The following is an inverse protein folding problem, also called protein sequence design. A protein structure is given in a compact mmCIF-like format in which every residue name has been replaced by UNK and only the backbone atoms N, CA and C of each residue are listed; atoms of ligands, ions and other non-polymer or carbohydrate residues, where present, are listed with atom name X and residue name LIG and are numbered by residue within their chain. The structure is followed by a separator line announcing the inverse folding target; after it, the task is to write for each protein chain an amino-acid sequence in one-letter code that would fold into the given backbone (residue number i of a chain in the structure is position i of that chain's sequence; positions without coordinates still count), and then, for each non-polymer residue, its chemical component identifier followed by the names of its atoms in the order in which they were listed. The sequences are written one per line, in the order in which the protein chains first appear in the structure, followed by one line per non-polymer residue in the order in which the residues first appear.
data_IF_101273510013
#
_entry.id   IF_101273510013
#
_cell.length_a   1.000
_cell.length_b   1.000
_cell.length_c   1.000
_cell.angle_alpha   90.00
_cell.angle_beta   90.00
_cell.angle_gamma   90.00
#
_symmetry.space_group_name_H-M   'P 1'
#
loop_
_entity.id
_entity.type
_entity.pdbx_description
1 polymer ?
#
# COMPACT_ATOMS: atom_id res chain seq x y z
N UNK A 1 -3.80 19.14 2.98
CA UNK A 1 -3.12 20.41 2.53
C UNK A 1 -3.80 20.50 1.37
N UNK A 2 -4.87 20.63 1.31
CA UNK A 2 -5.98 20.67 0.01
C UNK A 2 -6.58 22.29 0.26
N UNK A 3 -6.58 22.61 1.56
CA UNK A 3 -7.45 23.50 2.03
C UNK A 3 -6.86 25.03 1.73
N UNK A 4 -5.70 25.17 1.01
CA UNK A 4 -5.17 26.48 1.42
C UNK A 4 -4.59 27.02 -0.37
N UNK A 5 -5.30 26.73 -1.12
CA UNK A 5 -5.40 27.53 -2.54
C UNK A 5 -6.38 28.34 -2.29
N UNK A 6 -6.32 29.87 -2.32
CA UNK A 6 -7.56 30.77 -1.97
C UNK A 6 -7.52 30.67 -3.81
N UNK A 7 -8.09 30.39 -4.51
CA UNK A 7 -8.89 30.66 -6.16
C UNK A 7 -9.35 32.26 -5.90
N UNK A 8 -8.09 32.90 -5.88
CA UNK A 8 -8.67 34.47 -6.21
C UNK A 8 -9.86 34.77 -6.84
N UNK A 9 -11.16 35.08 -5.99
CA UNK A 9 -12.07 35.47 -7.12
C UNK A 9 -13.43 34.67 -7.54
N UNK A 10 -13.14 33.22 -7.08
CA UNK A 10 -14.41 32.60 -7.10
C UNK A 10 -14.99 31.93 -5.74
N UNK A 11 -16.33 31.91 -5.52
CA UNK A 11 -16.97 31.90 -4.62
C UNK A 11 -16.99 30.24 -4.77
N UNK A 12 -16.71 30.07 -3.19
CA UNK A 12 -16.41 28.48 -3.52
C UNK A 12 -18.11 27.72 -3.63
N UNK A 13 -18.76 28.02 -3.11
CA UNK A 13 -20.44 27.62 -3.19
C UNK A 13 -20.99 27.38 -4.42
N UNK A 14 -20.41 28.82 -4.96
CA UNK A 14 -21.03 28.25 -6.60
C UNK A 14 -20.50 27.51 -7.23
N UNK A 15 -19.07 27.30 -7.37
CA UNK A 15 -18.34 26.57 -7.68
C UNK A 15 -19.11 24.81 -7.91
N UNK A 16 -18.77 24.55 -6.68
CA UNK A 16 -19.66 23.75 -5.78
C UNK A 16 -20.89 23.04 -6.36
N UNK A 17 -21.64 24.32 -6.56
CA UNK A 17 -23.13 23.90 -6.97
C UNK A 17 -23.37 24.09 -8.35
N UNK A 18 -22.24 24.25 -8.86
CA UNK A 18 -22.17 24.28 -10.46
C UNK A 18 -21.59 22.91 -10.81
N UNK A 19 -20.68 22.20 -9.93
CA UNK A 19 -19.82 20.99 -10.02
C UNK A 19 -21.10 20.14 -9.72
N UNK A 20 -21.86 20.18 -9.17
CA UNK A 20 -23.06 19.45 -8.47
C UNK A 20 -23.91 19.19 -9.87
N UNK A 21 -24.63 20.45 -10.50
CA UNK A 21 -25.65 20.72 -11.37
C UNK A 21 -24.44 20.04 -12.82
N UNK A 22 -23.63 20.27 -12.94
CA UNK A 22 -23.16 19.43 -14.04
C UNK A 22 -22.80 18.12 -14.05
N UNK A 23 -22.65 17.39 -12.49
CA UNK A 23 -22.41 16.22 -12.40
C UNK A 23 -24.00 15.74 -12.91
N UNK A 24 -25.03 15.85 -12.35
CA UNK A 24 -26.43 15.62 -12.55
C UNK A 24 -26.61 16.09 -13.98
N UNK A 25 -26.21 16.76 -15.10
CA UNK A 25 -26.30 17.25 -16.63
C UNK A 25 -25.54 15.93 -16.87
N UNK A 26 -24.55 15.35 -17.08
CA UNK A 26 -23.42 14.77 -17.13
C UNK A 26 -24.15 12.76 -16.84
N UNK A 27 -24.81 12.74 -15.70
CA UNK A 27 -25.60 11.62 -15.54
C UNK A 27 -26.88 11.12 -16.65
N UNK A 28 -27.53 12.39 -17.32
CA UNK A 28 -28.47 12.46 -18.47
C UNK A 28 -27.76 12.04 -19.80
N UNK A 29 -26.40 12.56 -19.74
CA UNK A 29 -25.85 12.13 -21.17
C UNK A 29 -24.78 11.16 -21.37
N UNK A 30 -24.41 10.53 -20.36
CA UNK A 30 -23.43 9.22 -20.71
C UNK A 30 -23.75 8.15 -20.09
N UNK A 31 -24.75 7.14 -20.57
CA UNK A 31 -25.22 6.37 -20.01
C UNK A 31 -24.43 5.04 -21.28
N UNK A 32 -23.69 5.41 -22.01
CA UNK A 32 -22.88 4.42 -23.18
C UNK A 32 -21.40 3.70 -22.83
N UNK A 33 -20.43 4.46 -22.43
CA UNK A 33 -19.56 4.28 -21.99
C UNK A 33 -18.83 3.99 -20.39
N UNK A 34 -17.90 3.23 -20.72
CA UNK A 34 -16.76 3.30 -19.06
C UNK A 34 -16.67 4.81 -18.80
N UNK A 35 -16.05 5.18 -19.83
CA UNK A 35 -15.57 6.25 -19.18
C UNK A 35 -16.45 6.93 -18.91
N UNK A 36 -17.35 7.18 -19.10
CA UNK A 36 -18.46 7.90 -18.89
C UNK A 36 -18.93 7.78 -17.39
N UNK A 37 -19.49 6.45 -16.96
CA UNK A 37 -19.71 6.01 -16.09
C UNK A 37 -18.54 6.46 -15.05
N UNK A 38 -17.10 6.18 -15.46
CA UNK A 38 -16.08 6.31 -14.51
C UNK A 38 -16.14 7.63 -13.87
N UNK A 39 -16.20 8.64 -14.84
CA UNK A 39 -16.27 10.23 -14.59
C UNK A 39 -17.23 10.47 -13.73
N UNK A 40 -18.54 10.33 -14.12
CA UNK A 40 -19.71 10.24 -13.65
C UNK A 40 -19.45 9.96 -11.69
N UNK A 41 -18.98 8.91 -11.72
CA UNK A 41 -18.96 7.99 -10.15
C UNK A 41 -17.76 9.30 -9.32
N UNK A 42 -16.59 9.60 -10.12
CA UNK A 42 -15.54 10.59 -9.70
C UNK A 42 -16.02 11.81 -8.97
N UNK A 43 -17.38 12.56 -9.99
CA UNK A 43 -17.91 13.59 -9.53
C UNK A 43 -18.34 13.20 -8.45
N UNK A 44 -19.75 12.40 -7.96
CA UNK A 44 -20.16 11.72 -7.20
C UNK A 44 -19.77 11.64 -5.91
N UNK A 45 -18.41 10.87 -6.27
CA UNK A 45 -17.16 10.62 -4.76
C UNK A 45 -17.10 12.60 -4.43
N UNK A 46 -16.86 12.97 -5.12
CA UNK A 46 -15.93 14.45 -4.60
C UNK A 46 -16.97 15.72 -4.35
N UNK A 47 -18.17 15.33 -5.13
CA UNK A 47 -19.52 16.36 -4.85
C UNK A 47 -21.01 16.08 -4.79
N UNK A 48 -20.71 14.84 -4.66
CA UNK A 48 -22.16 14.06 -4.62
C UNK A 48 -22.64 13.08 -3.14
N UNK A 49 -23.09 11.92 -3.87
CA UNK A 49 -23.21 11.11 -2.80
C UNK A 49 -22.19 9.70 -3.28
N UNK A 50 -21.39 9.37 -1.88
CA UNK A 50 -20.23 8.42 -2.40
C UNK A 50 -20.88 7.36 -2.36
N UNK A 51 -21.95 6.97 -1.91
CA UNK A 51 -22.66 5.70 -2.13
C UNK A 51 -22.83 5.06 -3.50
N UNK A 52 -23.39 6.28 -4.13
CA UNK A 52 -23.84 6.04 -5.66
C UNK A 52 -22.48 5.86 -6.61
N UNK A 53 -21.37 6.65 -6.14
CA UNK A 53 -20.61 6.47 -6.71
C UNK A 53 -19.83 4.86 -6.65
N UNK A 54 -19.82 4.59 -4.98
CA UNK A 54 -19.51 2.96 -5.06
C UNK A 54 -20.37 1.89 -5.86
N UNK A 55 -21.79 2.53 -5.95
CA UNK A 55 -22.55 1.34 -7.05
C UNK A 55 -22.21 1.49 -8.60
N UNK A 56 -21.93 2.74 -9.25
CA UNK A 56 -21.82 3.17 -10.46
C UNK A 56 -20.14 2.28 -10.76
N UNK A 57 -19.08 2.46 -9.30
CA UNK A 57 -17.97 1.52 -10.24
C UNK A 57 -17.83 0.04 -9.91
N UNK A 58 -18.63 -0.48 -8.79
CA UNK A 58 -18.80 -1.82 -8.55
C UNK A 58 -19.59 -2.32 -10.06
N UNK A 59 -20.50 -1.85 -10.73
CA UNK A 59 -21.00 -1.96 -11.82
C UNK A 59 -20.00 -1.63 -12.98
N UNK A 60 -19.28 -1.02 -13.08
CA UNK A 60 -18.07 -1.33 -14.06
C UNK A 60 -17.25 -2.40 -14.09
N UNK A 61 -16.90 -2.74 -12.72
CA UNK A 61 -16.14 -4.45 -11.99
C UNK A 61 -16.84 -5.34 -12.90
N UNK A 62 -18.79 -5.56 -12.55
CA UNK A 62 -18.89 -6.51 -13.19
C UNK A 62 -19.03 -6.56 -15.01
N UNK A 63 -18.98 -5.57 -15.00
CA UNK A 63 -19.41 -5.41 -16.72
C UNK A 63 -18.31 -6.61 -17.40
N UNK A 64 -18.78 -7.20 -18.16
CA UNK A 64 -17.70 -8.18 -19.27
C UNK A 64 -17.00 -7.50 -19.82
N UNK A 65 -17.84 -6.33 -20.80
CA UNK A 65 -16.93 -5.05 -21.40
C UNK A 65 -15.86 -4.49 -21.44
N UNK A 66 -15.99 -4.41 -20.07
CA UNK A 66 -14.60 -3.33 -18.97
C UNK A 66 -12.96 -4.19 -18.91
N UNK A 67 -12.64 -3.82 -19.34
CA UNK A 67 -11.02 -4.15 -19.94
C UNK A 67 -10.19 -4.23 -18.64
N UNK A 68 -9.62 -4.87 -18.34
CA UNK A 68 -8.58 -5.47 -16.94
C UNK A 68 -7.88 -3.95 -16.28
N UNK A 69 -7.49 -3.12 -17.32
CA UNK A 69 -6.72 -1.60 -17.25
C UNK A 69 -8.02 -0.83 -16.58
N UNK A 70 -9.39 -0.54 -17.14
CA UNK A 70 -10.70 -0.31 -16.63
C UNK A 70 -10.75 -0.95 -15.39
N UNK A 71 -10.59 -2.18 -15.03
CA UNK A 71 -11.54 -2.26 -13.74
C UNK A 71 -9.60 -2.02 -12.76
N UNK A 72 -8.66 -1.98 -13.17
CA UNK A 72 -7.61 -1.84 -12.10
C UNK A 72 -7.64 0.05 -11.63
N UNK A 73 -8.48 0.60 -12.66
CA UNK A 73 -8.58 1.86 -12.34
C UNK A 73 -9.75 2.11 -11.31
N UNK A 74 -11.10 1.43 -11.98
CA UNK A 74 -11.64 1.11 -10.73
C UNK A 74 -11.89 1.02 -9.75
N UNK A 75 -10.90 0.27 -9.64
CA UNK A 75 -10.48 -0.58 -7.98
C UNK A 75 -9.83 0.53 -7.08
N UNK A 76 -8.69 0.86 -7.69
CA UNK A 76 -7.84 2.46 -7.51
C UNK A 76 -8.87 3.13 -7.00
N UNK A 77 -9.59 3.54 -7.47
CA UNK A 77 -10.90 4.61 -7.07
C UNK A 77 -11.50 4.41 -6.21
N UNK A 78 -12.55 3.35 -6.29
CA UNK A 78 -12.70 2.45 -5.01
C UNK A 78 -12.25 2.63 -3.59
N UNK A 79 -10.79 2.29 -3.27
CA UNK A 79 -10.16 2.89 -2.73
C UNK A 79 -10.14 4.42 -1.87
N UNK A 80 -10.07 5.34 -3.23
CA UNK A 80 -10.55 6.69 -2.63
C UNK A 80 -11.41 7.17 -1.92
N UNK A 81 -12.53 6.09 -1.87
CA UNK A 81 -13.85 6.58 -1.46
C UNK A 81 -13.60 5.97 -0.40
N UNK A 82 -13.29 5.76 0.24
CA UNK A 82 -12.95 4.60 1.90
C UNK A 82 -12.20 5.41 2.36
N UNK A 83 -12.19 6.52 3.04
CA UNK A 83 -11.31 7.53 3.89
C UNK A 83 -11.34 7.37 5.33
N UNK A 84 -12.18 7.08 6.03
CA UNK A 84 -12.98 6.66 7.31
C UNK A 84 -11.60 5.76 7.53
N UNK A 85 -11.14 5.94 8.84
CA UNK A 85 -10.07 4.79 9.69
C UNK A 85 -10.91 3.41 9.69
N UNK A 86 -12.36 3.34 10.31
CA UNK A 86 -13.23 2.18 10.22
C UNK A 86 -12.64 1.59 9.01
N UNK A 87 -12.61 1.60 7.75
CA UNK A 87 -12.63 1.63 6.12
C UNK A 87 -11.40 1.44 5.74
N UNK A 88 -10.46 1.19 6.77
CA UNK A 88 -9.20 0.90 6.26
C UNK A 88 -8.44 -0.67 5.68
N UNK A 89 -9.19 -1.37 6.15
CA UNK A 89 -8.97 -2.46 5.65
C UNK A 89 -9.69 -2.90 4.54
N UNK A 90 -10.64 -2.48 4.09
CA UNK A 90 -11.27 -2.30 2.90
C UNK A 90 -10.75 -1.52 1.77
N UNK A 91 -10.47 -0.26 2.40
CA UNK A 91 -9.29 0.64 1.44
C UNK A 91 -8.29 -0.40 0.80
N UNK A 92 -6.96 -1.21 2.03
CA UNK A 92 -6.15 -1.87 1.48
C UNK A 92 -6.75 -2.71 0.65
N UNK A 93 -7.64 -3.93 0.83
CA UNK A 93 -8.26 -4.62 -0.22
C UNK A 93 -8.30 -4.46 -1.58
N UNK A 94 -9.23 -3.02 -1.80
CA UNK A 94 -8.88 -2.27 -3.11
C UNK A 94 -7.81 -1.91 -3.99
N UNK A 95 -7.03 -1.41 -3.04
CA UNK A 95 -5.71 -1.35 -3.47
C UNK A 95 -4.62 -2.33 -4.03
N UNK A 96 -4.84 -3.42 -2.88
CA UNK A 96 -4.17 -4.24 -3.50
C UNK A 96 -4.93 -5.55 -4.88
N UNK A 97 -6.04 -5.12 -5.12
CA UNK A 97 -7.00 -5.26 -5.99
C UNK A 97 -6.35 -5.13 -7.09
N UNK A 98 -6.21 -3.14 -7.21
CA UNK A 98 -5.86 -2.61 -8.21
C UNK A 98 -4.60 -2.76 -8.56
N UNK A 99 -4.01 -3.12 -7.44
CA UNK A 99 -2.38 -3.67 -7.91
C UNK A 99 -1.97 -4.72 -9.02
N UNK A 100 -2.36 -5.60 -8.47
CA UNK A 100 -2.53 -7.37 -8.95
C UNK A 100 -3.10 -7.02 -10.20
N UNK A 101 -4.37 -6.17 -10.33
CA UNK A 101 -4.23 -5.93 -11.97
C UNK A 101 -3.63 -5.46 -12.61
N UNK A 102 -2.76 -4.02 -12.30
CA UNK A 102 -2.02 -3.40 -12.99
C UNK A 102 -0.72 -4.35 -13.59
N UNK A 103 -0.34 -5.41 -12.64
CA UNK A 103 0.65 -6.47 -13.14
C UNK A 103 -0.09 -6.86 -14.21
N UNK A 104 -0.76 -7.11 -14.58
CA UNK A 104 -1.46 -8.18 -15.83
C UNK A 104 -1.75 -6.91 -16.98
N UNK A 105 -1.60 -6.08 -17.40
CA UNK A 105 -1.86 -4.68 -18.25
C UNK A 105 -0.28 -4.47 -18.73
N UNK A 106 -0.35 -3.79 -19.99
CA UNK A 106 0.93 -3.12 -20.64
C UNK A 106 1.00 -1.54 -19.65
N UNK A 107 -0.03 -0.78 -19.49
CA UNK A 107 -0.14 -0.10 -19.33
C UNK A 107 -0.37 -0.17 -17.52
N UNK A 108 0.83 0.37 -16.74
CA UNK A 108 0.86 0.06 -15.36
C UNK A 108 0.86 1.67 -14.87
N UNK A 109 -0.72 2.07 -14.25
CA UNK A 109 -0.99 3.19 -13.03
C UNK A 109 -0.32 2.63 -11.64
N UNK A 110 0.90 2.55 -10.99
CA UNK A 110 1.41 2.32 -9.76
C UNK A 110 0.84 3.15 -8.51
N UNK A 111 -0.02 4.05 -8.75
CA UNK A 111 -0.74 5.03 -7.73
C UNK A 111 -1.18 3.82 -6.82
N UNK A 112 -1.93 2.84 -7.29
CA UNK A 112 -2.33 1.96 -5.93
C UNK A 112 -1.47 1.00 -5.30
N UNK A 113 0.18 1.00 -5.90
CA UNK A 113 0.85 0.20 -4.88
C UNK A 113 1.49 0.93 -4.07
N UNK A 114 2.10 1.84 -4.45
CA UNK A 114 2.65 3.23 -4.37
C UNK A 114 1.87 3.52 -2.37
N UNK A 115 0.46 3.73 -2.72
CA UNK A 115 -0.77 4.11 -1.30
C UNK A 115 -0.54 2.72 -0.42
N UNK A 116 -0.45 1.65 -1.50
CA UNK A 116 -0.76 0.28 -0.25
C UNK A 116 0.22 0.20 0.38
N UNK A 117 1.73 0.24 -0.11
CA UNK A 117 2.77 0.38 0.13
C UNK A 117 3.08 1.27 1.44
N UNK A 118 2.43 2.45 1.09
CA UNK A 118 2.53 3.54 2.27
C UNK A 118 1.62 3.46 3.45
N UNK A 119 0.45 2.69 3.32
CA UNK A 119 -0.70 1.83 4.63
C UNK A 119 0.50 0.62 5.16
N UNK A 120 0.82 -0.33 4.59
CA UNK A 120 1.45 -1.36 5.16
C UNK A 120 2.75 -0.68 5.99
N UNK A 121 3.19 0.47 5.70
CA UNK A 121 4.30 1.05 6.27
C UNK A 121 3.79 2.04 7.77
N UNK A 122 2.62 2.31 7.84
CA UNK A 122 2.21 2.95 8.47
C UNK A 122 1.67 1.88 9.89
N UNK A 123 0.98 0.52 8.88
CA UNK A 123 0.73 -0.94 9.65
C UNK A 123 2.15 -1.44 10.30
N UNK A 124 3.40 -1.13 10.77
CA UNK A 124 4.11 -1.60 10.71
C UNK A 124 4.73 -3.02 9.63
N UNK A 125 4.59 -3.24 8.73
CA UNK A 125 4.78 -4.05 7.82
C UNK A 125 6.26 -3.80 6.65
N UNK A 126 6.85 -3.56 7.52
CA UNK A 126 8.37 -2.71 6.77
C UNK A 126 8.65 -3.70 5.73
N UNK A 127 8.87 -4.95 5.90
CA UNK A 127 9.11 -5.89 4.73
C UNK A 127 8.57 -5.50 3.32
N UNK A 128 6.93 -5.81 3.41
CA UNK A 128 6.26 -5.78 2.51
C UNK A 128 6.24 -4.27 1.86
N UNK A 129 6.40 -3.28 2.95
CA UNK A 129 5.99 -1.89 2.29
C UNK A 129 7.23 -1.47 1.80
N UNK A 130 8.18 -1.75 1.85
CA UNK A 130 10.09 -1.27 1.56
C UNK A 130 9.76 -2.13 -0.12
N UNK A 131 9.42 -3.57 -0.55
CA UNK A 131 9.76 -4.43 -1.33
C UNK A 131 8.67 -3.62 -2.36
N UNK A 132 7.40 -3.36 -1.94
CA UNK A 132 5.79 -2.77 -3.30
C UNK A 132 6.41 -1.54 -3.55
N UNK A 133 7.30 -0.98 -2.77
CA UNK A 133 7.66 0.93 -2.55
C UNK A 133 8.99 0.41 -3.70
N UNK A 134 9.94 -0.13 -3.77
CA UNK A 134 10.77 -0.08 -4.45
C UNK A 134 10.24 -1.39 -5.89
N UNK A 135 9.47 -1.68 -6.14
CA UNK A 135 8.94 -2.00 -7.21
C UNK A 135 8.32 -1.07 -7.75
N UNK A 136 7.16 -0.16 -7.12
CA UNK A 136 6.54 0.76 -7.78
C UNK A 136 7.30 1.80 -8.32
N UNK A 137 8.52 2.43 -7.42
CA UNK A 137 9.69 3.32 -7.93
C UNK A 137 9.71 3.10 -9.10
N UNK A 138 10.75 1.56 -9.26
CA UNK A 138 11.19 1.06 -10.26
C UNK A 138 10.41 1.04 -12.13
N UNK A 139 9.11 0.76 -11.71
CA UNK A 139 8.59 0.94 -12.53
C UNK A 139 8.24 2.18 -13.09
N UNK A 140 7.92 3.19 -12.53
CA UNK A 140 7.79 4.53 -12.56
C UNK A 140 8.72 5.44 -12.92
N UNK A 141 9.82 4.80 -12.57
CA UNK A 141 11.55 5.30 -13.53
C UNK A 141 10.82 4.88 -14.81
N UNK A 142 11.06 3.27 -15.25
CA UNK A 142 11.09 3.24 -16.39
C UNK A 142 9.88 3.51 -17.17
N UNK A 143 8.76 4.06 -16.89
CA UNK A 143 7.52 4.87 -17.79
C UNK A 143 7.73 6.30 -17.79
N UNK A 144 8.76 6.67 -16.96
CA UNK A 144 8.98 8.37 -16.92
C UNK A 144 8.09 9.11 -16.44
N UNK A 145 7.04 8.69 -15.30
CA UNK A 145 5.66 9.49 -14.68
C UNK A 145 6.38 9.94 -13.30
N UNK A 146 6.70 11.36 -14.26
CA UNK A 146 7.55 12.14 -13.41
C UNK A 146 6.79 13.23 -11.99
N UNK A 147 5.41 12.84 -12.14
CA UNK A 147 4.77 13.64 -10.85
C UNK A 147 4.59 12.39 -9.64
N UNK A 148 4.80 10.96 -10.08
CA UNK A 148 4.69 10.06 -9.63
C UNK A 148 5.85 9.64 -8.44
N UNK A 149 7.23 10.48 -9.26
CA UNK A 149 8.57 9.88 -8.86
C UNK A 149 9.05 10.12 -7.64
N UNK A 150 8.45 12.12 -7.36
CA UNK A 150 9.13 12.81 -6.30
C UNK A 150 8.63 12.55 -5.16
N UNK A 151 7.45 12.06 -5.08
CA UNK A 151 6.49 11.52 -4.01
C UNK A 151 7.00 9.68 -3.33
N UNK A 152 6.99 9.35 -4.66
CA UNK A 152 7.70 7.75 -4.29
C UNK A 152 8.82 7.82 -3.44
N UNK A 153 9.87 8.58 -4.49
CA UNK A 153 11.33 8.27 -3.68
C UNK A 153 11.45 8.98 -2.62
N UNK A 154 10.85 10.04 -1.99
CA UNK A 154 10.92 10.32 -0.51
C UNK A 154 10.47 9.58 0.31
N UNK A 155 9.38 8.63 -0.13
CA UNK A 155 8.52 7.57 0.58
C UNK A 155 9.77 6.25 1.06
N UNK A 156 9.89 5.75 -0.60
CA UNK A 156 10.99 4.94 -0.35
C UNK A 156 11.90 5.03 0.50
N UNK A 157 13.11 6.00 0.61
CA UNK A 157 13.64 6.52 1.17
C UNK A 157 13.86 6.63 2.69
N UNK A 158 12.53 6.44 3.51
CA UNK A 158 12.08 6.46 4.51
C UNK A 158 11.78 4.90 5.21
N UNK A 159 10.92 4.56 4.19
CA UNK A 159 10.50 2.93 4.09
C UNK A 159 11.75 2.22 4.32
N UNK A 160 12.53 2.35 3.17
CA UNK A 160 14.07 1.28 3.52
C UNK A 160 14.59 1.65 4.30
N UNK A 161 14.57 3.21 5.00
CA UNK A 161 15.55 2.95 5.96
C UNK A 161 15.27 2.78 7.32
N UNK A 162 13.98 2.54 8.03
CA UNK A 162 13.50 1.98 8.91
C UNK A 162 13.40 0.60 8.44
N UNK A 163 13.06 -0.21 7.43
CA UNK A 163 13.12 -1.27 7.11
C UNK A 163 14.45 -2.09 7.40
N UNK A 164 15.79 -1.19 7.05
CA UNK A 164 16.48 -1.70 7.07
C UNK A 164 17.32 -1.98 8.74
N UNK A 165 17.07 -0.72 9.52
CA UNK A 165 17.08 -0.57 10.44
C UNK A 165 16.67 -2.07 11.55
N UNK A 166 15.52 -2.24 11.15
CA UNK A 166 14.36 -3.38 11.82
C UNK A 166 15.33 -4.74 11.54
N UNK A 167 15.70 -5.13 9.90
CA UNK A 167 15.95 -6.29 9.73
C UNK A 167 17.05 -6.22 10.52
N UNK A 168 18.54 -5.27 10.59
CA UNK A 168 19.41 -5.15 11.48
C UNK A 168 19.51 -5.77 13.29
N UNK A 169 18.48 -5.25 13.27
CA UNK A 169 17.83 -4.97 14.59
C UNK A 169 17.20 -6.47 14.75
N UNK A 170 17.29 -7.13 14.09
CA UNK A 170 16.73 -8.67 14.11
C UNK A 170 17.51 -9.31 14.25
N UNK A 171 18.50 -9.38 13.21
CA UNK A 171 20.04 -9.69 12.89
C UNK A 171 21.05 -9.63 14.13
N UNK A 172 20.92 -9.15 14.77
CA UNK A 172 21.73 -8.67 16.18
C UNK A 172 21.39 -9.37 17.42
N UNK A 173 19.63 -9.40 17.60
CA UNK A 173 19.29 -10.40 18.38
C UNK A 173 19.62 -11.97 18.31
N UNK A 174 19.23 -12.36 16.64
CA UNK A 174 19.51 -13.61 16.52
C UNK A 174 20.96 -14.01 16.92
N UNK A 175 22.22 -13.22 16.69
CA UNK A 175 23.68 -13.37 16.72
C UNK A 175 23.91 -13.47 18.31
N UNK A 176 23.26 -12.85 19.05
CA UNK A 176 23.35 -12.92 20.26
C UNK A 176 22.64 -13.85 21.08
N UNK A 177 21.93 -14.29 20.46
CA UNK A 177 20.98 -15.50 20.83
C UNK A 177 21.92 -16.43 20.56
N UNK A 178 22.48 -16.95 19.39
CA UNK A 178 23.02 -18.11 18.85
C UNK A 178 24.43 -18.06 19.74
N UNK A 179 25.10 -16.81 20.05
CA UNK A 179 26.20 -16.60 20.92
C UNK A 179 26.46 -16.94 22.52
N UNK A 180 24.87 -16.82 23.18
CA UNK A 180 24.57 -16.96 24.40
C UNK A 180 24.42 -18.75 24.56
N UNK A 181 23.94 -19.30 23.13
CA UNK A 181 23.38 -20.61 23.13
C UNK A 181 24.83 -21.82 23.34
N UNK A 182 26.26 -20.92 22.35
CA UNK A 182 27.28 -21.83 22.10
C UNK A 182 28.20 -21.54 23.56
N UNK A 183 27.99 -20.15 24.29
CA UNK A 183 28.62 -20.13 25.63
C UNK A 183 28.13 -21.06 26.86
N UNK A 184 26.60 -21.90 26.32
CA UNK A 184 25.80 -22.52 27.34
C UNK A 184 26.58 -23.97 26.98
N UNK A 185 26.60 -24.29 25.86
CA UNK A 185 26.60 -25.21 25.30
C UNK A 185 28.19 -26.01 26.03
N UNK A 186 29.25 -25.00 25.28
CA UNK A 186 30.76 -24.89 26.01
C UNK A 186 31.04 -25.16 27.49
N UNK A 187 29.85 -24.23 28.30
CA UNK A 187 29.96 -24.78 29.62
C UNK A 187 29.70 -26.23 30.10
N UNK A 188 28.44 -26.50 29.49
CA UNK A 188 27.92 -27.86 29.48
C UNK A 188 29.22 -28.64 29.34
N UNK A 189 29.81 -28.68 27.95
CA UNK A 189 30.86 -29.44 27.84
C UNK A 189 32.08 -29.84 28.82
N UNK A 190 32.35 -28.79 29.18
CA UNK A 190 33.28 -28.10 30.40
C UNK A 190 33.25 -28.69 31.67
N UNK A 191 31.63 -28.71 31.91
CA UNK A 191 31.10 -29.31 33.25
C UNK A 191 31.10 -30.72 33.40
N UNK A 192 30.40 -31.32 31.74
CA UNK A 192 30.58 -32.61 31.22
C UNK A 192 32.05 -33.37 31.74
N UNK A 193 33.16 -33.15 31.09
CA UNK A 193 34.68 -33.08 30.43
C UNK A 193 35.22 -33.28 32.28
N UNK A 194 34.84 -32.28 32.60
CA UNK A 194 35.18 -32.53 34.50
C UNK A 194 34.30 -33.36 35.17
N UNK A 195 33.46 -33.96 35.12
CA UNK A 195 32.52 -34.96 35.85
C UNK A 195 33.17 -36.24 35.69
N UNK A 196 33.27 -36.54 34.11
CA UNK A 196 34.11 -37.44 33.60
C UNK A 196 35.59 -38.09 34.26
N UNK A 197 36.60 -36.93 34.08
CA UNK A 197 37.45 -36.98 34.73
C UNK A 197 37.97 -37.40 36.39
N UNK A 198 36.99 -36.78 37.08
CA UNK A 198 36.34 -36.86 38.42
C UNK A 198 36.13 -38.53 38.45
N UNK A 199 35.62 -39.42 38.05
CA UNK A 199 34.96 -40.60 38.00
C UNK A 199 35.99 -41.27 38.04
N UNK A 200 37.38 -41.17 36.19
CA UNK A 200 38.27 -42.13 36.17
C UNK A 200 39.38 -41.80 37.28
N UNK A 201 39.01 -41.19 38.24
CA UNK A 201 40.29 -40.96 39.13
C UNK A 201 40.05 -41.84 40.61
N UNK A 202 39.08 -42.02 40.91
CA UNK A 202 38.34 -42.70 41.70
C UNK A 202 38.64 -44.28 41.53
N UNK A 203 39.70 -44.76 42.04
CA UNK A 203 40.12 -45.97 41.97
C UNK A 203 38.70 -46.82 42.87
N UNK A 204 38.62 -48.24 41.30
CA UNK A 204 37.83 -49.11 41.90
C UNK A 204 38.19 -49.69 43.85
N UNK A 205 37.33 -49.81 44.66
CA UNK A 205 37.73 -50.30 45.49
C UNK A 205 36.47 -51.62 46.31
#
# INVERSE_FOLDING_TARGET
ARDNMPIVGLDREKVENRLRQLSREYEAFFDISVHAKYNTALALRDYGDPQKAVSILEDILEDESSTLHDKSLVAYYLSTVYKNPDERELRKYWLAYAANLDFQVPVRDYSSLCELATMLYEDGDLDRAANYMHIALTDALACNISFLLQRAVEAEAKISQVALESQRRRTRILVFLFAGMALLAAALAAVLGYSLRQRRRLPDA
#
